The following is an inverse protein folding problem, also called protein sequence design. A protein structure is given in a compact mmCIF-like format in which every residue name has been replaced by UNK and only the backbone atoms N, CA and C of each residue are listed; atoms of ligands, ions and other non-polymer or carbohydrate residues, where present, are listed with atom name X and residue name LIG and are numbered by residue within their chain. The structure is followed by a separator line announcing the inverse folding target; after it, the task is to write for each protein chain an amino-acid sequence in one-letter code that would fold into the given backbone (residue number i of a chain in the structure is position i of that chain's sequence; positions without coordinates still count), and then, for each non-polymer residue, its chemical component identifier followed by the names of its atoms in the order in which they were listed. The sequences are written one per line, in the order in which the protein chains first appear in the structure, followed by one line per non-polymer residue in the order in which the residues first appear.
data_IF_325143196287
#
_entry.id   IF_325143196287
#
_cell.length_a   1.000
_cell.length_b   1.000
_cell.length_c   1.000
_cell.angle_alpha   90.00
_cell.angle_beta   90.00
_cell.angle_gamma   90.00
#
_symmetry.space_group_name_H-M   'P 1'
#
loop_
_entity.id
_entity.type
_entity.pdbx_description
1 polymer ?
#
# COMPACT_ATOMS: atom_id res chain seq x y z
N UNK A 1 28.43 46.04 27.32
CA UNK A 1 27.00 46.23 28.27
C UNK A 1 26.21 46.39 27.25
N UNK A 2 25.58 45.07 27.29
CA UNK A 2 23.81 44.93 27.77
C UNK A 2 23.23 44.54 26.42
N UNK A 3 23.13 42.99 26.74
CA UNK A 3 22.24 42.09 27.53
C UNK A 3 20.70 42.77 27.53
N UNK A 4 19.87 42.33 27.06
CA UNK A 4 18.04 42.13 27.38
C UNK A 4 17.75 40.53 26.62
N UNK A 5 18.33 39.43 27.98
CA UNK A 5 17.53 38.28 27.81
C UNK A 5 16.72 37.90 28.60
N UNK A 6 15.97 37.22 28.24
CA UNK A 6 14.57 37.09 28.99
C UNK A 6 13.10 38.20 28.88
N UNK A 7 12.23 37.63 28.44
CA UNK A 7 11.18 35.94 29.26
C UNK A 7 10.39 35.66 28.12
N UNK A 8 10.44 34.57 27.83
CA UNK A 8 9.84 33.46 28.57
C UNK A 8 10.05 31.86 28.25
N UNK A 9 11.17 31.12 29.07
CA UNK A 9 11.52 29.85 28.72
C UNK A 9 10.51 29.01 29.53
N UNK A 10 10.58 27.46 29.32
CA UNK A 10 9.80 26.75 30.17
C UNK A 10 8.50 26.18 28.96
N UNK A 11 8.42 24.93 28.70
CA UNK A 11 8.71 23.35 29.56
C UNK A 11 9.15 22.68 28.10
N UNK A 12 10.58 21.88 28.52
CA UNK A 12 10.92 20.72 27.95
C UNK A 12 9.76 19.64 28.35
N UNK A 13 9.72 18.41 28.12
CA UNK A 13 9.42 17.14 28.02
C UNK A 13 8.99 16.35 25.79
N UNK A 14 9.79 15.11 25.97
CA UNK A 14 10.41 13.93 26.43
C UNK A 14 9.07 12.95 25.46
N UNK A 15 9.74 12.82 24.60
CA UNK A 15 8.61 11.63 23.66
C UNK A 15 9.39 11.44 22.15
N UNK A 16 10.03 10.29 22.13
CA UNK A 16 10.85 9.29 20.64
C UNK A 16 9.39 8.71 20.20
N UNK A 17 8.29 10.07 19.66
CA UNK A 17 7.49 9.74 18.42
C UNK A 17 7.91 9.21 17.50
N UNK A 18 7.93 7.88 17.14
CA UNK A 18 7.88 7.22 15.63
C UNK A 18 6.95 8.54 14.93
N UNK A 19 7.74 9.03 14.31
CA UNK A 19 7.99 9.49 12.83
C UNK A 19 6.86 8.84 11.83
N UNK A 20 5.33 9.22 12.23
CA UNK A 20 4.90 8.25 10.78
C UNK A 20 5.07 8.90 9.95
N UNK A 21 4.53 7.35 8.86
CA UNK A 21 5.08 7.47 7.05
C UNK A 21 4.72 9.02 6.45
N UNK A 22 3.81 9.91 7.22
CA UNK A 22 3.53 10.84 6.77
C UNK A 22 4.87 11.98 6.63
N UNK A 23 5.26 11.60 7.90
CA UNK A 23 6.36 12.85 8.20
C UNK A 23 7.95 12.95 7.39
N UNK A 24 8.04 11.99 6.78
CA UNK A 24 9.35 11.47 6.11
C UNK A 24 9.21 12.15 4.27
N UNK A 25 7.97 13.09 3.65
CA UNK A 25 7.66 13.40 2.54
C UNK A 25 7.20 14.61 2.85
N UNK A 26 7.75 15.97 2.35
CA UNK A 26 7.23 17.02 2.69
C UNK A 26 7.02 17.63 0.94
N UNK A 27 6.05 18.05 0.67
CA UNK A 27 5.59 18.45 -0.45
C UNK A 27 6.24 19.77 -0.62
N UNK A 28 6.76 20.46 -1.74
CA UNK A 28 6.97 21.81 -1.80
C UNK A 28 6.00 22.95 -1.83
N UNK A 29 6.19 24.37 -0.99
CA UNK A 29 5.00 24.95 -0.81
C UNK A 29 4.11 25.98 -2.51
N UNK A 30 4.92 25.56 -3.47
CA UNK A 30 4.37 25.83 -4.74
C UNK A 30 3.77 24.62 -5.56
N UNK A 31 3.61 23.37 -5.25
CA UNK A 31 3.54 22.64 -5.65
C UNK A 31 2.04 22.39 -4.94
N UNK A 32 0.62 22.55 -5.71
CA UNK A 32 -0.91 22.34 -5.71
C UNK A 32 -1.10 20.80 -6.07
N UNK A 33 -1.80 20.43 -4.61
CA UNK A 33 -2.11 19.20 -4.45
C UNK A 33 -3.04 19.15 -3.29
N UNK A 34 -4.09 18.56 -3.52
CA UNK A 34 -5.10 17.59 -2.17
C UNK A 34 -4.72 16.82 -1.72
N UNK A 35 -4.83 16.79 0.03
CA UNK A 35 -5.01 15.93 0.89
C UNK A 35 -6.18 15.02 1.01
N UNK A 36 -6.24 14.37 2.02
CA UNK A 36 -7.09 12.92 1.80
C UNK A 36 -8.44 13.90 2.13
N UNK A 37 -8.78 14.79 3.07
CA UNK A 37 -9.54 14.94 3.39
C UNK A 37 -10.41 16.28 2.52
N UNK A 38 -9.05 17.12 1.45
CA UNK A 38 -9.76 18.09 0.19
C UNK A 38 -10.20 17.06 -0.87
N UNK A 39 -9.84 15.88 -0.91
CA UNK A 39 -10.30 15.12 -1.24
C UNK A 39 -11.68 14.00 -1.15
N UNK A 40 -11.85 14.14 -0.32
CA UNK A 40 -13.23 13.44 -0.03
C UNK A 40 -14.26 14.51 -0.24
N UNK A 41 -14.03 15.83 0.33
CA UNK A 41 -14.92 17.07 0.32
C UNK A 41 -15.01 17.00 -1.05
N UNK A 42 -13.91 16.94 -2.20
CA UNK A 42 -14.30 17.30 -3.47
C UNK A 42 -15.35 16.38 -4.32
N UNK A 43 -15.17 14.64 -3.70
CA UNK A 43 -15.88 14.05 -4.55
C UNK A 43 -17.33 13.71 -3.56
N UNK A 44 -17.75 14.61 -2.28
CA UNK A 44 -18.63 14.52 -2.02
C UNK A 44 -19.52 15.29 -2.78
N UNK A 45 -18.50 16.70 -3.72
CA UNK A 45 -19.32 17.41 -3.79
C UNK A 45 -19.50 16.94 -5.79
N UNK A 46 -18.97 16.21 -6.26
CA UNK A 46 -19.11 15.54 -7.47
C UNK A 46 -20.74 14.69 -6.88
N UNK A 47 -20.88 13.70 -6.06
CA UNK A 47 -21.36 13.05 -5.64
C UNK A 47 -23.59 13.83 -5.17
N UNK A 48 -23.20 14.99 -4.48
CA UNK A 48 -24.12 15.62 -4.40
C UNK A 48 -24.62 16.18 -5.69
N UNK A 49 -23.78 16.84 -6.51
CA UNK A 49 -23.99 17.30 -7.79
C UNK A 49 -24.75 16.24 -8.76
N UNK A 50 -25.21 14.90 -8.71
CA UNK A 50 -25.31 14.21 -9.16
C UNK A 50 -27.04 13.24 -9.25
N UNK A 51 -26.68 13.86 -7.61
CA UNK A 51 -28.39 13.51 -6.99
C UNK A 51 -29.54 14.70 -6.68
N UNK A 52 -28.98 15.85 -7.34
CA UNK A 52 -29.56 16.87 -7.93
C UNK A 52 -29.92 17.55 -9.44
N UNK A 53 -29.32 16.20 -10.28
CA UNK A 53 -30.21 16.34 -11.37
C UNK A 53 -31.78 16.15 -10.94
N UNK A 54 -32.28 16.85 -11.80
CA UNK A 54 -34.02 16.95 -11.77
C UNK A 54 -34.11 16.25 -13.28
N UNK A 55 -33.64 15.68 -14.23
CA UNK A 55 -34.16 15.21 -15.14
C UNK A 55 -32.80 14.08 -15.60
N UNK A 56 -33.19 12.60 -16.46
CA UNK A 56 -32.14 11.80 -16.63
C UNK A 56 -31.40 12.47 -17.63
N UNK A 57 -31.24 12.68 -18.81
CA UNK A 57 -30.64 13.76 -20.13
C UNK A 57 -29.55 14.66 -18.72
N UNK A 58 -29.75 15.43 -17.88
CA UNK A 58 -28.47 15.59 -17.09
C UNK A 58 -28.15 14.76 -16.08
N UNK A 59 -28.72 13.72 -15.83
CA UNK A 59 -28.11 12.59 -14.55
C UNK A 59 -27.44 12.27 -15.39
N UNK A 60 -27.33 11.56 -16.37
CA UNK A 60 -26.33 10.57 -17.16
C UNK A 60 -25.16 11.55 -17.76
N UNK A 61 -25.23 12.97 -17.92
CA UNK A 61 -24.13 13.56 -18.17
C UNK A 61 -23.04 13.85 -16.95
N UNK A 62 -24.09 14.36 -15.45
CA UNK A 62 -23.30 13.99 -14.30
C UNK A 62 -22.58 13.08 -14.03
N UNK A 63 -23.49 11.85 -14.03
CA UNK A 63 -22.97 10.87 -13.67
C UNK A 63 -21.62 9.89 -14.18
N UNK A 64 -21.67 10.32 -16.00
CA UNK A 64 -20.39 10.14 -16.95
C UNK A 64 -18.52 11.58 -16.26
N UNK A 65 -19.14 12.43 -15.85
CA UNK A 65 -18.58 13.56 -15.00
C UNK A 65 -17.49 12.81 -13.91
N UNK A 66 -18.88 12.12 -13.09
CA UNK A 66 -18.70 11.38 -11.95
C UNK A 66 -17.81 10.10 -11.97
N UNK A 67 -17.87 9.27 -13.23
CA UNK A 67 -17.19 8.26 -13.26
C UNK A 67 -15.46 8.78 -13.99
N UNK A 68 -15.68 9.61 -14.76
CA UNK A 68 -14.03 10.20 -14.96
C UNK A 68 -13.35 10.89 -13.72
N UNK A 69 -13.91 11.77 -12.90
CA UNK A 69 -13.52 11.96 -12.04
C UNK A 69 -12.96 10.95 -10.82
N UNK A 70 -13.46 9.89 -10.64
CA UNK A 70 -13.42 8.72 -9.78
C UNK A 70 -12.10 8.10 -10.75
N UNK A 71 -11.78 8.14 -12.07
CA UNK A 71 -11.04 7.32 -12.86
C UNK A 71 -9.61 8.22 -12.64
N UNK A 72 -10.04 9.50 -13.03
CA UNK A 72 -8.64 10.30 -12.83
C UNK A 72 -7.90 10.49 -11.02
N UNK A 73 -8.59 10.51 -9.96
CA UNK A 73 -8.72 10.13 -8.72
C UNK A 73 -7.89 9.08 -8.35
N UNK A 74 -7.79 8.16 -8.87
CA UNK A 74 -7.79 6.60 -8.36
C UNK A 74 -6.60 6.12 -9.33
N UNK A 75 -6.71 6.27 -10.59
CA UNK A 75 -5.45 6.05 -11.65
C UNK A 75 -4.89 7.40 -11.58
N UNK A 76 -4.44 8.65 -11.44
CA UNK A 76 -3.46 9.20 -11.50
C UNK A 76 -3.66 9.78 -13.12
N UNK A 77 -4.12 9.39 -13.91
CA UNK A 77 -4.11 9.55 -15.18
C UNK A 77 -4.31 11.07 -15.75
N UNK A 78 -3.70 11.43 -16.87
CA UNK A 78 -3.77 12.58 -17.27
C UNK A 78 -5.70 12.69 -18.60
N UNK A 79 -6.04 13.47 -18.02
CA UNK A 79 -7.19 14.31 -18.37
C UNK A 79 -7.48 13.46 -19.71
N UNK A 80 -6.53 13.73 -20.78
CA UNK A 80 -6.64 13.21 -22.24
C UNK A 80 -6.44 11.45 -22.55
N UNK A 81 -5.63 11.03 -21.35
CA UNK A 81 -5.36 9.79 -21.54
C UNK A 81 -6.93 8.76 -21.63
N UNK A 82 -8.11 9.44 -20.15
CA UNK A 82 -9.12 8.69 -19.83
C UNK A 82 -10.15 9.91 -21.21
N UNK A 83 -9.72 10.65 -21.55
CA UNK A 83 -10.93 10.85 -22.24
C UNK A 83 -10.53 10.36 -23.63
N UNK A 84 -9.81 9.89 -24.12
CA UNK A 84 -9.74 8.82 -25.38
C UNK A 84 -9.46 7.86 -25.37
N UNK A 85 -10.09 6.86 -24.14
CA UNK A 85 -9.95 5.32 -24.02
C UNK A 85 -11.48 5.02 -24.17
N UNK A 86 -11.66 3.78 -24.98
CA UNK A 86 -12.54 2.96 -24.56
C UNK A 86 -11.94 1.77 -23.47
N UNK A 87 -13.42 2.43 -22.41
CA UNK A 87 -13.32 1.85 -21.29
C UNK A 87 -13.56 0.49 -21.32
N UNK A 88 -14.75 -0.64 -22.30
CA UNK A 88 -14.57 -1.72 -22.60
C UNK A 88 -13.53 -2.59 -23.01
N UNK A 89 -12.27 -2.23 -23.57
CA UNK A 89 -10.80 -2.38 -23.77
C UNK A 89 -9.89 -2.35 -22.99
N UNK A 90 -9.83 -1.37 -22.56
CA UNK A 90 -9.00 -0.71 -21.14
C UNK A 90 -9.27 -1.16 -20.10
N UNK A 91 -10.66 -0.90 -19.62
CA UNK A 91 -10.87 -1.63 -18.40
C UNK A 91 -11.21 -2.91 -17.64
N UNK A 92 -10.34 -3.55 -16.86
CA UNK A 92 -11.03 -4.88 -16.53
C UNK A 92 -11.08 -5.10 -14.93
N UNK A 93 -12.69 -5.21 -15.01
CA UNK A 93 -13.34 -5.08 -13.90
C UNK A 93 -13.04 -6.45 -12.66
N UNK A 94 -12.55 -7.50 -13.44
CA UNK A 94 -12.38 -8.86 -12.52
C UNK A 94 -10.71 -8.47 -12.00
N UNK A 95 -9.68 -8.19 -12.38
CA UNK A 95 -8.63 -7.60 -11.99
C UNK A 95 -8.57 -6.65 -11.36
N UNK A 96 -9.51 -5.57 -11.57
CA UNK A 96 -9.40 -4.06 -11.03
C UNK A 96 -7.87 -3.10 -11.84
N UNK A 97 -8.00 -3.33 -12.68
CA UNK A 97 -7.23 -2.51 -13.47
C UNK A 97 -7.66 -2.17 -14.82
N UNK A 98 -6.50 -1.10 -15.01
CA UNK A 98 -7.12 0.32 -16.00
C UNK A 98 -5.83 0.29 -16.74
N UNK A 99 -5.91 -0.47 -18.33
CA UNK A 99 -4.75 -0.16 -19.39
C UNK A 99 -4.65 1.50 -19.75
N UNK A 100 -3.79 2.20 -19.45
CA UNK A 100 -3.09 3.46 -19.71
C UNK A 100 -2.03 4.01 -20.69
N UNK A 101 -2.28 5.07 -21.29
CA UNK A 101 -1.32 5.07 -22.68
C UNK A 101 -1.89 4.76 -24.04
N UNK A 102 -0.56 5.02 -24.90
CA UNK A 102 -0.77 4.70 -26.42
C UNK A 102 0.48 3.26 -26.30
N UNK A 103 0.33 2.38 -27.65
CA UNK A 103 1.32 2.16 -28.05
C UNK A 103 2.44 3.25 -28.52
N UNK A 104 3.89 2.69 -28.53
CA UNK A 104 4.21 1.49 -27.11
C UNK A 104 4.51 1.95 -26.02
N UNK A 105 4.20 2.27 -25.34
CA UNK A 105 3.93 2.74 -23.70
C UNK A 105 2.52 2.77 -23.09
N UNK A 106 2.20 1.28 -23.35
CA UNK A 106 1.20 1.04 -22.38
C UNK A 106 1.24 0.29 -20.82
N UNK A 107 0.72 1.12 -19.85
CA UNK A 107 0.63 0.50 -18.61
C UNK A 107 -0.48 0.59 -18.16
N UNK A 108 -0.18 -0.80 -16.59
CA UNK A 108 -1.74 -1.27 -16.22
C UNK A 108 -1.41 -0.24 -14.60
N UNK A 109 -2.65 0.23 -14.61
CA UNK A 109 -2.76 0.29 -13.50
C UNK A 109 -3.90 -0.28 -12.41
N UNK A 110 -3.42 -0.29 -11.68
CA UNK A 110 -4.97 -0.80 -10.32
C UNK A 110 -5.73 0.02 -9.60
N UNK A 111 -7.10 0.06 -9.64
CA UNK A 111 -7.82 0.46 -9.19
C UNK A 111 -8.82 -0.08 -8.22
N UNK A 112 -9.80 0.71 -7.11
CA UNK A 112 -10.36 -0.04 -5.89
C UNK A 112 -11.10 -0.40 -6.52
N UNK A 113 -11.50 -1.63 -6.39
CA UNK A 113 -13.06 -2.75 -6.66
C UNK A 113 -14.28 -2.18 -6.52
N UNK A 114 -14.21 -1.05 -5.72
CA UNK A 114 -15.59 -0.07 -5.47
C UNK A 114 -15.39 0.80 -6.85
N UNK A 115 -14.88 1.38 -7.28
CA UNK A 115 -14.32 1.94 -8.53
C UNK A 115 -15.19 1.22 -9.75
N UNK A 116 -14.57 0.43 -9.46
CA UNK A 116 -14.82 -0.64 -10.85
C UNK A 116 -16.40 -1.47 -10.97
N UNK A 117 -16.59 -1.48 -9.60
CA UNK A 117 -17.91 -1.90 -9.84
C UNK A 117 -18.78 -0.40 -9.60
N UNK A 118 -18.51 0.80 -9.89
CA UNK A 118 -19.35 1.71 -9.93
C UNK A 118 -19.73 2.17 -11.41
N UNK A 119 -18.53 2.04 -11.94
CA UNK A 119 -18.21 1.81 -14.09
C UNK A 119 -19.07 1.06 -14.18
N UNK A 120 -18.99 -0.17 -13.75
CA UNK A 120 -19.61 -1.20 -14.23
C UNK A 120 -21.38 -0.81 -14.17
N UNK A 121 -21.52 -0.87 -12.98
CA UNK A 121 -22.91 -0.71 -12.23
C UNK A 121 -23.55 0.67 -12.96
N UNK A 122 -22.71 1.62 -13.07
CA UNK A 122 -23.30 2.27 -14.22
C UNK A 122 -23.68 2.29 -15.44
N UNK A 123 -23.00 1.59 -16.24
CA UNK A 123 -22.37 1.44 -17.73
C UNK A 123 -23.61 0.06 -17.85
N UNK A 124 -24.01 -0.91 -16.51
CA UNK A 124 -25.50 -1.93 -16.62
C UNK A 124 -26.89 -1.03 -16.57
N UNK A 125 -26.58 0.27 -16.14
CA UNK A 125 -28.09 0.74 -15.44
C UNK A 125 -28.62 1.58 -17.04
N UNK A 126 -29.98 1.87 -17.19
CA UNK A 126 -30.30 2.32 -17.89
C UNK A 126 -30.20 3.79 -18.30
N UNK A 127 -29.30 4.51 -17.78
CA UNK A 127 -28.97 6.09 -18.07
C UNK A 127 -26.93 5.82 -18.52
N UNK A 128 -26.60 4.53 -18.69
CA UNK A 128 -25.58 3.42 -19.00
C UNK A 128 -25.65 3.16 -20.50
N UNK A 129 -26.99 2.39 -20.87
CA UNK A 129 -27.16 2.20 -22.20
C UNK A 129 -26.71 3.49 -23.29
N UNK A 130 -25.50 2.08 -24.29
CA UNK A 130 -25.14 2.83 -25.39
C UNK A 130 -24.02 3.81 -24.71
N UNK A 131 -23.49 3.81 -23.93
CA UNK A 131 -22.03 4.68 -23.56
C UNK A 131 -20.97 3.90 -23.76
N UNK A 132 -21.44 1.84 -23.66
CA UNK A 132 -19.93 1.24 -23.99
C UNK A 132 -19.04 2.05 -25.08
N UNK A 133 -17.50 1.96 -24.49
CA UNK A 133 -16.65 2.09 -25.34
C UNK A 133 -16.61 3.93 -25.44
N UNK A 134 -17.44 4.75 -24.66
CA UNK A 134 -17.32 6.16 -24.95
C UNK A 134 -17.54 6.87 -23.75
N UNK A 135 -18.17 6.06 -22.69
CA UNK A 135 -18.59 6.42 -21.61
C UNK A 135 -17.91 7.78 -20.79
N UNK A 136 -16.33 7.97 -21.38
CA UNK A 136 -15.69 9.42 -21.37
C UNK A 136 -15.64 9.96 -22.13
N UNK A 137 -15.68 10.25 -23.26
CA UNK A 137 -16.25 10.90 -24.45
C UNK A 137 -16.89 11.99 -24.20
N UNK A 138 -16.21 13.10 -23.11
CA UNK A 138 -16.85 14.36 -23.11
C UNK A 138 -15.91 15.27 -23.54
N UNK A 139 -16.79 16.71 -23.77
CA UNK A 139 -15.78 18.21 -23.73
C UNK A 139 -15.06 18.11 -23.03
N UNK A 140 -13.61 18.24 -23.25
CA UNK A 140 -12.43 18.72 -22.36
C UNK A 140 -13.03 20.16 -21.62
N UNK A 141 -13.35 20.73 -22.19
CA UNK A 141 -13.89 22.21 -21.93
C UNK A 141 -14.86 22.35 -20.62
N UNK A 142 -16.08 21.40 -21.01
CA UNK A 142 -17.05 20.88 -20.10
C UNK A 142 -16.72 20.40 -18.68
N UNK A 143 -15.79 19.30 -19.34
CA UNK A 143 -15.21 18.73 -18.04
C UNK A 143 -13.89 19.73 -16.76
N UNK A 144 -13.33 20.29 -17.44
CA UNK A 144 -12.64 21.32 -16.25
C UNK A 144 -13.57 22.75 -15.86
N UNK A 145 -14.76 22.65 -16.46
CA UNK A 145 -15.75 24.01 -16.07
C UNK A 145 -16.33 23.13 -15.08
N UNK A 146 -16.78 21.61 -14.78
CA UNK A 146 -17.53 21.08 -14.24
C UNK A 146 -16.35 20.97 -13.07
N UNK A 147 -15.46 20.81 -13.07
CA UNK A 147 -14.08 20.15 -11.93
C UNK A 147 -14.00 21.66 -10.90
N UNK A 148 -14.01 22.73 -11.92
CA UNK A 148 -13.91 24.08 -11.10
C UNK A 148 -15.51 24.30 -10.24
N UNK A 149 -16.12 24.23 -10.62
CA UNK A 149 -17.64 24.54 -10.02
C UNK A 149 -17.40 23.79 -8.89
N UNK A 150 -17.23 22.17 -9.03
CA UNK A 150 -17.08 21.20 -7.89
C UNK A 150 -16.07 21.95 -6.72
N UNK A 151 -15.12 21.81 -6.79
CA UNK A 151 -14.19 22.83 -6.18
C UNK A 151 -14.40 23.74 -5.16
N UNK A 152 -15.18 24.64 -6.19
CA UNK A 152 -15.75 26.46 -5.16
C UNK A 152 -17.09 26.02 -4.45
N UNK A 153 -17.76 24.60 -4.76
CA UNK A 153 -18.62 24.63 -4.41
C UNK A 153 -18.67 23.50 -2.81
N UNK A 154 -17.60 23.33 -2.77
CA UNK A 154 -16.73 22.85 -1.44
C UNK A 154 -16.03 23.54 -0.37
N UNK A 155 -15.92 24.75 -1.46
CA UNK A 155 -14.94 25.62 -0.23
C UNK A 155 -13.47 25.87 -0.63
N UNK A 156 -13.27 25.21 -1.62
CA UNK A 156 -11.73 24.76 -2.38
C UNK A 156 -11.64 26.39 -3.62
N UNK A 157 -10.40 26.33 -3.50
CA UNK A 157 -9.89 27.10 -4.65
C UNK A 157 -9.74 26.55 -5.88
N UNK A 158 -10.75 27.38 -6.91
CA UNK A 158 -11.22 26.63 -8.28
C UNK A 158 -10.43 26.00 -8.57
N UNK A 159 -8.54 26.61 -8.83
CA UNK A 159 -7.33 25.78 -9.34
C UNK A 159 -6.92 24.38 -8.76
N UNK A 160 -7.77 24.15 -7.58
CA UNK A 160 -7.52 22.71 -7.06
C UNK A 160 -8.36 21.73 -7.95
N UNK A 161 -8.92 22.25 -8.16
CA UNK A 161 -10.41 21.59 -9.11
C UNK A 161 -9.57 20.65 -10.08
N UNK A 162 -8.58 21.28 -10.59
CA UNK A 162 -7.81 20.92 -12.05
C UNK A 162 -7.93 19.66 -11.87
N UNK A 163 -7.72 18.93 -13.47
CA UNK A 163 -7.68 17.44 -13.31
C UNK A 163 -5.50 16.91 -13.43
N UNK A 164 -5.12 17.93 -13.51
CA UNK A 164 -3.75 17.47 -12.76
C UNK A 164 -3.09 17.88 -11.45
N UNK A 165 -4.12 18.20 -10.63
CA UNK A 165 -3.69 18.85 -9.42
C UNK A 165 -4.71 17.22 -9.24
N UNK A 166 -5.33 16.74 -9.36
CA UNK A 166 -5.84 15.05 -8.68
C UNK A 166 -4.37 13.78 -9.14
N UNK A 167 -3.82 14.22 -10.40
CA UNK A 167 -3.11 13.16 -10.48
C UNK A 167 -1.76 13.26 -9.77
N UNK A 168 -1.30 15.17 -9.31
CA UNK A 168 -0.36 15.35 -8.26
C UNK A 168 -0.90 14.57 -6.68
N UNK A 169 -1.92 14.66 -6.53
CA UNK A 169 -2.46 14.63 -5.37
C UNK A 169 -2.09 12.80 -5.33
N UNK A 170 -2.58 12.39 -6.44
CA UNK A 170 -2.54 10.72 -6.28
C UNK A 170 -0.94 9.96 -6.16
N UNK A 171 -0.02 10.53 -6.92
CA UNK A 171 1.55 10.88 -6.73
C UNK A 171 1.67 10.90 -5.03
N UNK A 172 1.40 12.03 -4.52
CA UNK A 172 1.64 12.18 -3.25
C UNK A 172 1.46 11.22 -2.11
N UNK A 173 0.21 10.62 -2.11
CA UNK A 173 -0.42 9.56 -1.68
C UNK A 173 0.05 8.37 -1.94
N UNK A 174 0.39 8.43 -2.73
CA UNK A 174 1.23 6.77 -3.36
C UNK A 174 2.55 6.84 -2.60
N UNK A 175 3.16 8.41 -2.76
CA UNK A 175 4.78 8.26 -1.95
C UNK A 175 4.34 8.03 0.04
N UNK A 176 3.28 8.64 0.54
CA UNK A 176 2.94 8.76 1.86
C UNK A 176 3.14 7.54 1.68
N UNK A 177 2.06 6.48 1.22
CA UNK A 177 1.95 5.34 1.37
C UNK A 177 3.34 4.68 1.44
N UNK A 178 4.30 5.34 1.13
CA UNK A 178 5.74 4.15 1.00
C UNK A 178 5.89 3.63 -0.45
N UNK A 179 5.10 3.75 -1.77
CA UNK A 179 5.30 3.42 -2.58
C UNK A 179 6.42 3.80 -3.57
N UNK A 180 7.64 3.15 -4.10
CA UNK A 180 8.98 3.82 -4.42
C UNK A 180 8.94 4.57 -5.27
N UNK A 181 9.57 5.69 -5.58
CA UNK A 181 9.29 6.38 -6.96
C UNK A 181 9.24 5.70 -8.29
N UNK A 182 10.44 4.96 -8.36
CA UNK A 182 10.09 4.00 -9.78
C UNK A 182 8.65 3.60 -10.31
N UNK A 183 8.29 3.28 -9.07
CA UNK A 183 6.74 2.31 -9.27
C UNK A 183 6.20 3.76 -9.73
N UNK A 184 5.85 4.53 -8.80
CA UNK A 184 5.07 6.02 -8.96
C UNK A 184 5.31 6.19 -10.70
N UNK A 185 6.43 6.69 -11.12
CA UNK A 185 6.93 6.85 -12.20
C UNK A 185 6.46 6.02 -13.33
N UNK A 186 6.50 4.70 -13.05
CA UNK A 186 5.91 3.76 -14.00
C UNK A 186 4.74 3.72 -13.66
N UNK A 187 3.57 3.87 -12.66
CA UNK A 187 1.73 3.59 -12.49
C UNK A 187 1.33 4.73 -13.00
N UNK A 188 2.05 6.04 -13.24
CA UNK A 188 1.19 6.97 -13.76
C UNK A 188 2.06 7.67 -15.10
N UNK A 189 3.38 7.06 -15.82
CA UNK A 189 3.87 6.98 -16.74
C UNK A 189 4.96 7.88 -16.84
N UNK A 190 5.97 8.23 -17.37
CA UNK A 190 7.66 8.96 -17.01
C UNK A 190 7.37 10.10 -17.56
N UNK A 191 6.18 10.83 -18.42
CA UNK A 191 6.67 11.49 -19.40
C UNK A 191 5.39 12.95 -19.27
N UNK A 192 5.80 13.35 -17.56
CA UNK A 192 5.35 14.56 -17.32
C UNK A 192 5.73 15.46 -16.12
N UNK A 193 6.39 16.63 -16.61
CA UNK A 193 7.00 17.67 -16.30
C UNK A 193 6.33 18.08 -14.47
N UNK A 194 5.22 17.78 -14.63
CA UNK A 194 4.39 17.80 -13.70
C UNK A 194 4.40 17.14 -12.32
N UNK A 195 5.03 15.90 -12.74
CA UNK A 195 5.82 15.30 -11.57
C UNK A 195 6.96 15.30 -10.72
N UNK A 196 7.96 15.87 -11.60
CA UNK A 196 9.38 16.33 -11.45
C UNK A 196 9.29 17.62 -10.73
N UNK A 197 8.44 18.56 -10.60
CA UNK A 197 8.43 19.61 -9.22
C UNK A 197 7.94 19.11 -8.16
N UNK A 198 7.23 17.80 -8.08
CA UNK A 198 7.24 17.59 -6.71
C UNK A 198 8.03 15.96 -6.40
N UNK A 199 9.00 16.24 -7.12
CA UNK A 199 10.74 15.85 -6.81
C UNK A 199 11.76 15.84 -6.56
N UNK A 200 11.75 17.51 -6.94
CA UNK A 200 12.62 18.30 -7.10
C UNK A 200 13.74 18.80 -6.04
N UNK A 201 12.77 18.49 -4.74
CA UNK A 201 13.83 19.14 -3.73
C UNK A 201 13.77 17.92 -2.50
N UNK A 202 14.19 16.85 -2.24
CA UNK A 202 14.81 16.42 -0.93
C UNK A 202 15.32 16.61 -0.01
N UNK A 203 15.41 17.62 1.30
CA UNK A 203 16.17 17.83 1.78
C UNK A 203 17.26 16.54 2.12
N UNK A 204 18.66 17.68 2.91
CA UNK A 204 19.81 17.07 2.82
C UNK A 204 19.64 15.72 4.15
N UNK A 205 18.29 15.65 4.72
CA UNK A 205 18.10 15.01 6.04
C UNK A 205 17.41 13.67 5.08
N UNK A 206 16.68 13.85 3.94
CA UNK A 206 15.88 12.91 3.83
C UNK A 206 16.96 12.05 2.85
N UNK A 207 17.69 12.73 2.05
CA UNK A 207 18.82 11.68 1.30
C UNK A 207 19.28 11.25 2.31
N UNK A 208 20.00 11.46 3.27
CA UNK A 208 20.51 11.07 4.27
C UNK A 208 19.81 9.46 5.04
N UNK A 209 17.84 9.72 5.13
CA UNK A 209 17.28 8.84 5.89
C UNK A 209 16.73 7.93 4.34
N UNK A 210 16.70 7.85 3.20
CA UNK A 210 16.81 7.11 2.01
C UNK A 210 18.24 6.84 1.75
N UNK A 211 19.52 7.19 1.82
CA UNK A 211 21.00 6.57 1.75
C UNK A 211 20.80 5.63 3.16
N UNK A 212 20.23 5.69 4.19
CA UNK A 212 20.37 5.56 5.31
C UNK A 212 19.28 3.72 5.17
N UNK A 213 18.29 4.24 4.46
CA UNK A 213 17.34 2.73 3.70
C UNK A 213 18.28 1.97 3.10
N UNK A 214 18.66 2.81 2.07
CA UNK A 214 19.22 2.08 0.83
C UNK A 214 20.51 1.09 1.41
N UNK A 215 21.60 1.82 2.05
CA UNK A 215 22.78 1.56 2.90
C UNK A 215 22.28 0.08 3.65
N UNK A 216 20.82 0.22 4.00
CA UNK A 216 20.24 -0.57 5.32
C UNK A 216 19.18 -1.54 4.20
N UNK A 217 19.51 -1.34 3.00
CA UNK A 217 19.10 -2.62 2.14
C UNK A 217 20.33 -3.10 1.54
N UNK A 218 21.64 -3.18 1.71
CA UNK A 218 22.62 -4.31 2.14
C UNK A 218 22.70 -4.64 3.42
N UNK A 219 21.88 -4.35 4.55
CA UNK A 219 21.62 -4.50 5.76
C UNK A 219 19.77 -5.04 5.96
N UNK A 220 20.01 -5.95 6.74
CA UNK A 220 18.49 -6.46 6.49
C UNK A 220 17.33 -5.77 7.24
N UNK A 221 16.25 -5.57 5.86
CA UNK A 221 14.94 -4.61 6.38
C UNK A 221 14.15 -5.21 7.26
N UNK A 222 14.38 -4.06 8.25
CA UNK A 222 12.91 -4.03 9.11
C UNK A 222 11.47 -3.87 8.52
N UNK A 223 10.98 -5.05 8.16
CA UNK A 223 9.77 -5.34 7.57
C UNK A 223 8.94 -5.42 9.26
N UNK A 224 7.89 -5.46 9.07
CA UNK A 224 6.68 -5.57 10.22
C UNK A 224 6.62 -6.91 10.45
N UNK A 225 6.97 -7.96 9.34
CA UNK A 225 7.31 -9.32 9.30
C UNK A 225 8.20 -9.76 9.12
N UNK A 226 8.84 -9.30 10.45
CA UNK A 226 10.24 -9.70 10.77
C UNK A 226 10.81 -11.51 10.95
N UNK A 227 9.53 -12.04 10.98
CA UNK A 227 9.71 -13.57 10.30
C UNK A 227 9.34 -13.91 9.07
N UNK A 228 10.53 -13.57 8.08
CA UNK A 228 10.26 -13.85 6.31
C UNK A 228 11.35 -14.99 6.10
N UNK A 229 10.73 -15.76 5.53
CA UNK A 229 11.20 -17.16 4.65
C UNK A 229 10.68 -17.44 3.26
N UNK A 230 12.32 -17.28 2.40
CA UNK A 230 11.99 -17.53 1.13
C UNK A 230 12.40 -18.58 0.85
N UNK A 231 11.84 -19.63 0.39
CA UNK A 231 12.20 -20.72 0.32
C UNK A 231 10.98 -21.33 -1.51
N UNK A 232 11.56 -22.41 -1.67
CA UNK A 232 11.12 -23.38 -2.81
C UNK A 232 10.13 -24.22 -2.06
N UNK A 233 8.72 -24.27 -2.75
CA UNK A 233 7.83 -25.26 -2.33
C UNK A 233 7.98 -26.62 -2.61
N UNK A 234 8.39 -27.54 -1.70
CA UNK A 234 8.29 -28.64 -1.94
C UNK A 234 7.16 -29.90 -2.13
N UNK A 235 6.40 -29.40 -1.74
CA UNK A 235 5.23 -30.49 -1.05
C UNK A 235 3.96 -29.37 -0.91
N UNK A 236 2.54 -30.17 -1.58
CA UNK A 236 1.05 -29.41 -1.91
C UNK A 236 0.24 -30.82 -1.42
N UNK A 237 -0.59 -30.20 -0.04
CA UNK A 237 -1.61 -31.52 -0.33
C UNK A 237 -2.77 -30.47 -0.44
N UNK A 238 -4.18 -30.82 -0.96
CA UNK A 238 -5.52 -29.73 -0.99
C UNK A 238 -6.52 -30.51 -0.55
N UNK A 239 -7.40 -30.16 0.42
CA UNK A 239 -8.58 -31.14 0.08
C UNK A 239 -9.89 -29.80 -0.64
N UNK A 240 -10.71 -29.97 -0.25
CA UNK A 240 -12.07 -29.50 -1.49
C UNK A 240 -11.79 -27.98 -0.41
N UNK A 241 -11.34 -27.12 0.23
CA UNK A 241 -11.43 -26.28 0.90
C UNK A 241 -10.42 -25.40 1.23
N UNK A 242 -9.31 -26.51 1.68
CA UNK A 242 -8.11 -25.87 1.87
C UNK A 242 -6.74 -26.79 1.28
N UNK A 243 -6.11 -25.54 1.05
CA UNK A 243 -4.64 -26.10 0.72
C UNK A 243 -3.26 -25.85 1.59
N UNK A 244 -2.78 -26.96 1.92
CA UNK A 244 -1.30 -27.12 2.77
C UNK A 244 -0.26 -27.06 1.81
N UNK A 245 0.26 -26.09 2.00
CA UNK A 245 1.77 -25.86 1.33
C UNK A 245 2.87 -25.94 1.79
N UNK A 246 4.36 -26.93 1.86
CA UNK A 246 5.26 -26.72 2.34
C UNK A 246 6.33 -25.89 1.61
N UNK A 247 7.32 -25.51 1.97
CA UNK A 247 8.28 -25.09 1.40
C UNK A 247 9.97 -25.11 2.17
N UNK A 248 10.53 -25.36 1.71
CA UNK A 248 12.23 -25.46 1.91
C UNK A 248 12.89 -24.28 1.66
N UNK A 249 13.87 -23.52 2.67
CA UNK A 249 14.54 -22.95 2.16
C UNK A 249 15.79 -23.52 1.95
N UNK A 250 16.63 -22.32 1.27
CA UNK A 250 18.41 -22.67 1.38
C UNK A 250 18.90 -22.91 2.23
N UNK A 251 18.59 -22.79 3.44
CA UNK A 251 19.08 -23.29 4.64
C UNK A 251 18.77 -24.74 5.04
N UNK A 252 17.81 -25.30 4.40
CA UNK A 252 17.15 -26.83 4.73
C UNK A 252 15.50 -26.62 5.89
N UNK A 253 15.16 -25.29 6.04
CA UNK A 253 14.54 -24.77 6.97
C UNK A 253 12.59 -25.37 6.33
N UNK A 254 12.47 -26.00 7.31
CA UNK A 254 10.92 -26.75 6.35
C UNK A 254 10.10 -25.41 7.03
N UNK A 255 9.50 -24.79 6.22
CA UNK A 255 8.34 -24.20 6.40
C UNK A 255 6.86 -24.11 5.78
N UNK A 256 5.28 -24.81 6.61
CA UNK A 256 4.41 -25.13 6.14
C UNK A 256 3.22 -23.99 6.83
N UNK A 257 2.43 -23.97 5.47
CA UNK A 257 1.48 -22.77 5.47
C UNK A 257 -0.26 -23.74 5.36
N UNK A 258 -1.28 -23.37 5.93
CA UNK A 258 -2.36 -23.61 5.17
C UNK A 258 -3.28 -22.53 4.88
N UNK A 259 -3.22 -22.48 3.29
CA UNK A 259 -4.40 -21.22 2.88
C UNK A 259 -5.75 -21.70 2.47
N UNK A 260 -6.69 -21.11 2.20
CA UNK A 260 -7.60 -21.80 1.38
C UNK A 260 -7.26 -21.81 -0.23
N UNK A 261 -7.98 -22.92 -0.89
CA UNK A 261 -8.03 -23.22 -2.17
C UNK A 261 -8.09 -22.04 -3.08
N UNK A 262 -8.80 -20.92 -2.73
CA UNK A 262 -8.78 -19.80 -3.42
C UNK A 262 -7.94 -18.97 -3.31
N UNK A 263 -7.07 -19.20 -2.27
CA UNK A 263 -5.92 -18.15 -2.15
C UNK A 263 -4.52 -18.99 -3.00
N UNK A 264 -4.80 -20.61 -2.78
CA UNK A 264 -3.37 -21.10 -3.09
C UNK A 264 -3.34 -21.27 -4.87
N UNK A 265 -5.09 -21.22 -5.47
CA UNK A 265 -5.06 -20.80 -6.80
C UNK A 265 -4.69 -19.32 -7.28
N UNK A 266 -5.06 -18.24 -6.64
CA UNK A 266 -4.45 -17.11 -7.18
C UNK A 266 -3.49 -16.74 -7.54
N UNK A 267 -2.30 -17.31 -6.34
CA UNK A 267 -1.26 -17.16 -6.22
C UNK A 267 -0.27 -18.00 -7.24
N UNK A 268 -1.10 -19.10 -7.93
CA UNK A 268 -0.60 -19.93 -9.32
C UNK A 268 0.74 -20.75 -8.28
N UNK A 269 0.45 -20.77 -7.15
CA UNK A 269 1.64 -22.17 -6.68
C UNK A 269 1.51 -23.47 -7.09
N UNK A 270 2.65 -23.82 -7.46
CA UNK A 270 2.66 -25.13 -7.56
C UNK A 270 4.42 -25.81 -7.09
N UNK A 271 4.53 -26.92 -6.57
CA UNK A 271 5.51 -27.41 -6.26
C UNK A 271 6.54 -27.29 -7.64
N UNK A 272 7.68 -26.78 -6.73
CA UNK A 272 8.84 -26.31 -7.73
C UNK A 272 9.00 -25.26 -8.04
N UNK A 273 7.60 -24.08 -7.03
CA UNK A 273 7.51 -22.71 -7.49
C UNK A 273 8.18 -21.86 -6.15
N UNK A 274 9.34 -21.01 -6.38
CA UNK A 274 9.71 -19.82 -5.40
C UNK A 274 8.86 -19.28 -4.47
N UNK A 275 8.20 -19.19 -3.52
CA UNK A 275 7.44 -18.58 -2.71
C UNK A 275 8.16 -17.73 -1.23
N UNK A 276 7.88 -16.62 -0.73
CA UNK A 276 8.41 -15.94 0.72
C UNK A 276 6.89 -16.17 1.12
N UNK A 277 7.28 -17.10 2.50
CA UNK A 277 6.68 -17.23 3.34
C UNK A 277 6.61 -16.08 4.91
N UNK A 278 5.63 -15.83 5.55
CA UNK A 278 5.67 -14.18 6.61
C UNK A 278 4.49 -14.81 7.47
N UNK A 279 5.41 -14.45 8.70
CA UNK A 279 4.37 -14.97 10.15
C UNK A 279 4.64 -14.12 10.89
N UNK A 280 3.27 -13.61 11.40
CA UNK A 280 3.46 -12.33 12.49
C UNK A 280 3.69 -12.48 13.35
N UNK A 281 4.92 -11.57 14.57
CA UNK A 281 5.33 -11.51 15.74
C UNK A 281 4.51 -12.13 17.10
N UNK A 282 3.55 -11.81 17.24
CA UNK A 282 2.35 -12.30 18.26
C UNK A 282 1.79 -13.59 17.51
N UNK A 283 1.92 -14.52 16.66
CA UNK A 283 1.72 -15.69 16.29
C UNK A 283 2.82 -16.92 16.36
N UNK A 284 4.61 -16.42 16.90
CA UNK A 284 5.16 -17.11 17.01
C UNK A 284 5.40 -17.17 18.98
N UNK A 285 5.40 -18.46 19.22
CA UNK A 285 5.46 -18.95 20.24
C UNK A 285 7.22 -19.32 20.20
N UNK A 286 7.51 -18.97 22.07
CA UNK A 286 9.22 -19.23 22.55
C UNK A 286 9.21 -20.45 23.22
N UNK A 287 9.65 -21.62 22.78
CA UNK A 287 9.59 -23.33 23.87
C UNK A 287 11.41 -23.34 23.49
N UNK A 288 11.44 -24.19 24.59
CA UNK A 288 12.80 -24.56 25.12
C UNK A 288 12.61 -26.10 24.00
N UNK A 289 14.00 -26.90 23.71
CA UNK A 289 13.91 -27.68 22.71
C UNK A 289 14.98 -27.69 21.70
N UNK A 290 14.87 -29.12 21.18
CA UNK A 290 15.97 -29.52 19.89
C UNK A 290 14.83 -29.39 18.68
N UNK A 291 15.43 -28.76 17.94
CA UNK A 291 14.86 -28.32 16.46
C UNK A 291 14.37 -29.63 15.47
N UNK A 292 12.89 -29.88 15.00
CA UNK A 292 12.68 -30.94 14.49
C UNK A 292 11.08 -30.20 14.16
N UNK A 293 10.63 -31.06 13.30
CA UNK A 293 9.17 -30.54 12.66
C UNK A 293 9.50 -29.18 11.75
N UNK A 294 8.12 -29.03 10.65
CA UNK A 294 8.03 -28.01 10.35
C UNK A 294 7.49 -26.46 11.42
N UNK A 295 7.89 -25.45 11.03
CA UNK A 295 7.96 -24.47 11.57
C UNK A 295 8.07 -24.22 13.13
N UNK A 296 9.17 -24.84 13.13
CA UNK A 296 9.92 -25.28 14.60
C UNK A 296 11.42 -24.18 14.01
N UNK A 297 11.70 -23.67 14.15
CA UNK A 297 13.30 -22.76 13.76
C UNK A 297 13.99 -22.86 15.15
N UNK A 298 15.29 -22.92 15.36
CA UNK A 298 16.05 -22.60 16.65
C UNK A 298 16.83 -21.92 16.33
N UNK A 299 16.86 -20.54 17.43
CA UNK A 299 17.31 -19.56 17.06
C UNK A 299 18.47 -19.42 18.74
N UNK A 300 18.74 -17.94 18.31
CA UNK A 300 19.85 -17.96 19.21
C UNK A 300 19.54 -16.50 19.95
N UNK A 301 18.93 -15.71 21.17
CA UNK A 301 18.50 -14.85 21.80
C UNK A 301 19.12 -13.81 21.23
N UNK A 302 18.95 -12.82 20.96
CA UNK A 302 19.60 -11.69 21.11
C UNK A 302 19.18 -10.43 21.91
N UNK A 303 18.16 -10.29 22.41
CA UNK A 303 17.49 -9.54 23.09
C UNK A 303 16.08 -9.89 23.37
N UNK A 304 15.45 -9.14 24.93
CA UNK A 304 14.27 -9.59 25.45
C UNK A 304 14.08 -7.64 25.65
N UNK A 305 12.81 -7.64 25.31
CA UNK A 305 12.54 -6.05 25.55
C UNK A 305 10.87 -6.31 26.75
N UNK A 306 10.90 -6.07 27.92
CA UNK A 306 9.66 -5.81 28.14
C UNK A 306 9.01 -4.48 28.17
N UNK A 307 7.13 -4.79 28.45
CA UNK A 307 6.98 -3.28 28.45
C UNK A 307 5.40 -3.12 29.17
N UNK A 308 5.53 -4.40 30.32
CA UNK A 308 4.74 -4.69 31.48
C UNK A 308 3.29 -5.02 30.69
N UNK A 309 3.30 -5.67 29.77
CA UNK A 309 2.10 -6.80 28.72
C UNK A 309 2.47 -7.80 27.67
N UNK A 310 3.24 -7.20 27.05
CA UNK A 310 3.93 -7.82 26.10
C UNK A 310 5.99 -8.09 26.11
N UNK A 311 6.54 -9.08 25.91
CA UNK A 311 7.94 -9.04 25.94
C UNK A 311 8.14 -9.32 24.09
N UNK A 312 8.94 -8.67 23.66
CA UNK A 312 9.42 -8.95 22.61
C UNK A 312 10.96 -9.48 23.04
N UNK A 313 10.26 -10.80 22.11
CA UNK A 313 11.71 -11.63 22.30
C UNK A 313 12.55 -11.86 20.40
N UNK A 314 13.61 -10.79 20.40
CA UNK A 314 14.31 -10.71 19.66
C UNK A 314 15.65 -12.13 19.47
N UNK A 315 15.61 -12.88 18.36
CA UNK A 315 17.02 -13.90 17.76
C UNK A 315 17.15 -13.92 16.60
N UNK A 316 18.34 -14.43 16.21
CA UNK A 316 18.82 -15.02 15.23
C UNK A 316 18.51 -16.68 15.01
N UNK A 317 18.40 -17.05 13.72
CA UNK A 317 18.26 -18.40 13.26
C UNK A 317 19.69 -18.66 12.85
N UNK A 318 19.75 -20.03 12.85
CA UNK A 318 21.26 -20.80 12.85
C UNK A 318 21.22 -20.71 11.02
N UNK A 319 20.27 -19.86 10.49
CA UNK A 319 20.84 -19.40 8.84
C UNK A 319 20.90 -18.09 9.09
N UNK A 320 21.22 -17.48 10.20
CA UNK A 320 20.98 -15.68 10.07
C UNK A 320 20.14 -14.53 9.72
N UNK A 321 18.68 -15.67 9.71
CA UNK A 321 18.17 -14.84 9.36
C UNK A 321 17.14 -14.32 10.93
N UNK A 322 17.33 -13.25 11.49
CA UNK A 322 16.17 -12.19 12.25
C UNK A 322 15.16 -12.52 12.28
N UNK A 323 14.54 -13.08 13.72
CA UNK A 323 13.83 -12.88 13.89
C UNK A 323 12.85 -12.93 14.98
N UNK A 324 11.33 -12.56 15.52
CA UNK A 324 10.76 -11.85 16.35
C UNK A 324 9.32 -12.77 16.68
N UNK A 325 9.23 -12.90 18.62
CA UNK A 325 8.21 -13.47 18.70
C UNK A 325 7.23 -12.23 19.54
N UNK A 326 6.13 -11.95 19.97
CA UNK A 326 5.96 -11.35 21.00
C UNK A 326 5.07 -12.20 21.64
N UNK A 327 5.49 -12.18 23.06
CA UNK A 327 4.83 -13.23 24.05
C UNK A 327 4.41 -12.61 25.30
N UNK A 328 3.19 -12.88 25.81
CA UNK A 328 3.08 -11.99 27.04
C UNK A 328 4.01 -12.62 28.41
N UNK A 329 4.00 -11.12 29.36
CA UNK A 329 5.02 -11.31 30.25
C UNK A 329 4.95 -12.76 30.88
N UNK A 330 3.42 -12.79 31.55
CA UNK A 330 3.27 -13.97 32.32
C UNK A 330 3.97 -15.68 31.62
N UNK A 331 4.28 -15.48 30.39
CA UNK A 331 4.68 -16.78 29.35
C UNK A 331 6.19 -16.97 29.71
N UNK A 332 6.83 -15.71 29.88
CA UNK A 332 8.46 -15.51 30.39
C UNK A 332 8.90 -15.80 32.04
N UNK A 333 7.62 -15.48 32.59
CA UNK A 333 7.79 -15.66 33.99
C UNK A 333 8.11 -17.44 34.40
N UNK A 334 7.47 -18.25 33.73
CA UNK A 334 7.42 -19.50 33.69
C UNK A 334 8.76 -19.92 32.86
N UNK A 335 9.15 -19.22 32.08
CA UNK A 335 10.34 -19.41 31.70
C UNK A 335 11.36 -18.00 31.22
N UNK A 336 12.10 -18.22 32.38
CA UNK A 336 12.93 -16.74 31.91
C UNK A 336 14.32 -17.50 30.69
N UNK A 337 14.13 -15.98 29.57
CA UNK A 337 15.22 -16.32 28.76
C UNK A 337 16.18 -14.76 28.86
N UNK A 338 17.53 -15.37 28.59
CA UNK A 338 18.67 -14.34 28.37
C UNK A 338 18.73 -14.39 27.13
N UNK A 339 19.65 -13.12 26.72
CA UNK A 339 20.27 -12.67 25.50
C UNK A 339 21.53 -14.04 25.44
N UNK A 340 21.37 -14.58 24.76
CA UNK A 340 22.49 -16.01 24.11
C UNK A 340 21.61 -17.29 24.53
N UNK A 341 20.54 -17.04 25.19
CA UNK A 341 19.99 -18.55 25.46
C UNK A 341 19.09 -19.14 23.80
N UNK A 342 19.68 -20.26 24.06
CA UNK A 342 19.25 -21.38 22.57
C UNK A 342 17.62 -21.72 22.80
N UNK A 343 16.60 -21.35 22.37
CA UNK A 343 15.35 -21.64 22.17
C UNK A 343 14.89 -21.79 20.40
N UNK A 344 13.51 -22.27 20.62
CA UNK A 344 12.73 -22.90 19.31
C UNK A 344 11.89 -21.78 19.28
N UNK A 345 11.56 -21.07 18.18
CA UNK A 345 10.40 -20.13 17.47
C UNK A 345 9.84 -21.20 16.93
N UNK A 346 8.30 -21.58 17.33
CA UNK A 346 7.64 -22.19 16.70
C UNK A 346 6.13 -21.55 16.39
N UNK A 347 5.61 -21.66 15.05
CA UNK A 347 4.14 -21.12 15.15
C UNK A 347 3.29 -22.27 14.04
N UNK A 348 1.64 -21.79 14.04
CA UNK A 348 0.71 -22.73 13.21
C UNK A 348 0.77 -22.11 11.75
N UNK A 349 0.94 -23.61 11.33
CA UNK A 349 0.87 -23.16 9.60
C UNK A 349 0.05 -22.44 9.04
N UNK A 350 -1.26 -22.61 9.86
CA UNK A 350 -2.42 -20.55 10.05
C UNK A 350 -2.26 -19.80 10.12
N UNK A 351 -1.09 -19.43 10.65
CA UNK A 351 -0.45 -18.17 11.46
C UNK A 351 0.43 -17.77 9.78
N UNK A 352 1.00 -18.34 8.62
CA UNK A 352 2.03 -18.41 7.95
C UNK A 352 0.92 -17.85 6.19
N UNK A 353 1.45 -16.93 6.09
CA UNK A 353 0.78 -16.06 4.87
C UNK A 353 2.50 -15.97 3.77
N UNK A 354 1.70 -16.95 2.87
CA UNK A 354 2.56 -17.19 1.37
C UNK A 354 2.34 -15.57 0.15
N UNK A 355 3.20 -15.37 0.17
CA UNK A 355 3.72 -14.41 -0.97
C UNK A 355 4.29 -15.21 -2.63
N UNK A 356 3.84 -14.93 -3.36
CA UNK A 356 4.64 -15.12 -5.06
C UNK A 356 5.95 -13.83 -5.23
N UNK A 357 6.62 -14.29 -5.40
CA UNK A 357 7.89 -13.71 -6.23
C UNK A 357 7.87 -12.96 -7.40
#
# INVERSE_FOLDING_TARGET
MTSDEMTHARLSEGGGGRLAPCDVFEVPQDVRYLDAEALERLERSFRRWCAQAGRPDRERSRLRVLCLFLMLRHSGAKLGEVLGMDEGEALDPQRAVVLLGREPHVREVPLPRAVCRELTGFLASPLGAGLRGSLFSLDPGYVRRMFYARAEDCGLPRELGAPNVLRRSRAVEMLRSGVPLGVVREVLGQSSADLVAVFQRWSEGDVQGIVRRLAVQDAPVRSSARNTFRGRVTWVRKDGVMAEVALETAAGLCVRSVITLESFETLGIAVGVSVVATVKAPYVDVLRGTQGGCNRIAVTVSGVRGNGVLSEVSAVGVDGTNLCALVCESELEGMPIAPGDRVIFAFKALSVVLHTL
#
